data_IF_795785898904
#
_entry.id   IF_795785898904
#
_cell.length_a   1.000
_cell.length_b   1.000
_cell.length_c   1.000
_cell.angle_alpha   90.00
_cell.angle_beta   90.00
_cell.angle_gamma   90.00
#
_symmetry.space_group_name_H-M   'P 1'
#
loop_
_entity.id
_entity.type
_entity.pdbx_description
1 polymer ?
#
# COMPACT_ATOMS: atom_id res chain seq x y z
N UNK A 1 18.06 -3.22 -9.70
CA UNK A 1 17.51 -3.80 -10.02
C UNK A 1 15.86 -3.78 -11.01
N UNK A 2 15.98 -4.65 -11.84
CA UNK A 2 14.38 -4.71 -12.70
C UNK A 2 13.47 -4.53 -11.42
N UNK A 3 12.26 -3.89 -11.83
CA UNK A 3 11.03 -3.73 -11.03
C UNK A 3 10.24 -4.75 -11.55
N UNK A 4 9.97 -5.94 -10.62
CA UNK A 4 9.54 -6.88 -10.54
C UNK A 4 8.13 -7.24 -10.58
N UNK A 5 7.40 -7.17 -11.49
CA UNK A 5 5.84 -7.24 -11.54
C UNK A 5 5.08 -8.60 -11.18
N UNK A 6 4.43 -8.63 -9.89
CA UNK A 6 3.53 -9.82 -9.37
C UNK A 6 2.17 -9.52 -9.82
N UNK A 7 1.40 -10.45 -10.10
CA UNK A 7 0.19 -10.92 -10.47
C UNK A 7 -0.42 -11.23 -9.10
N UNK A 8 -1.95 -10.89 -8.76
CA UNK A 8 -2.55 -11.18 -8.25
C UNK A 8 -3.73 -11.01 -8.34
N UNK A 9 -4.79 -12.29 -8.00
CA UNK A 9 -6.22 -12.56 -8.38
C UNK A 9 -6.98 -11.82 -7.33
N UNK A 10 -7.80 -11.02 -7.58
CA UNK A 10 -9.14 -10.57 -6.28
C UNK A 10 -10.60 -9.98 -7.31
N UNK A 11 -11.47 -11.29 -6.49
CA UNK A 11 -12.73 -10.78 -6.93
C UNK A 11 -12.93 -11.70 -8.22
N UNK A 12 -12.05 -12.75 -8.46
CA UNK A 12 -12.25 -13.09 -9.97
C UNK A 12 -11.50 -12.42 -11.13
N UNK A 13 -11.28 -11.39 -11.01
CA UNK A 13 -10.20 -10.79 -11.75
C UNK A 13 -8.63 -10.39 -11.81
N UNK A 14 -7.40 -10.84 -12.24
CA UNK A 14 -6.72 -10.90 -12.47
C UNK A 14 -5.75 -9.30 -12.25
N UNK A 15 -5.11 -8.73 -11.73
CA UNK A 15 -4.50 -7.23 -11.43
C UNK A 15 -2.98 -7.86 -11.39
N UNK A 16 -2.10 -7.08 -12.11
CA UNK A 16 -0.41 -6.73 -11.79
C UNK A 16 -0.05 -5.89 -11.27
N UNK A 17 0.71 -5.72 -10.04
CA UNK A 17 1.26 -4.60 -9.43
C UNK A 17 2.56 -4.82 -8.97
N UNK A 18 2.89 -3.37 -8.37
CA UNK A 18 4.65 -3.27 -8.35
C UNK A 18 4.38 -2.66 -7.19
N UNK A 19 5.54 -2.84 -5.75
CA UNK A 19 5.68 -1.94 -5.33
C UNK A 19 7.15 -1.00 -5.89
N UNK A 20 7.09 0.65 -5.26
CA UNK A 20 8.37 0.81 -5.56
C UNK A 20 9.05 1.84 -4.01
N UNK A 21 9.90 1.68 -3.73
CA UNK A 21 10.02 1.93 -2.38
C UNK A 21 11.46 3.43 -2.68
N UNK A 22 11.29 4.53 -2.04
CA UNK A 22 12.21 5.16 -2.24
C UNK A 22 12.43 6.25 -0.40
N UNK A 23 14.19 6.81 -0.58
CA UNK A 23 14.34 7.01 1.06
C UNK A 23 14.60 8.84 0.66
N UNK A 24 14.13 9.82 0.98
CA UNK A 24 14.35 11.27 1.14
C UNK A 24 14.20 11.76 2.70
N UNK A 25 15.42 12.23 3.25
CA UNK A 25 15.40 13.12 3.81
C UNK A 25 15.15 12.60 5.16
N UNK A 26 15.38 10.97 5.47
CA UNK A 26 15.25 10.34 6.69
C UNK A 26 13.51 10.08 6.96
N UNK A 27 12.72 9.87 5.43
CA UNK A 27 11.65 9.14 5.25
C UNK A 27 11.66 8.60 4.34
N UNK A 28 10.65 7.47 4.45
CA UNK A 28 10.00 6.01 3.12
C UNK A 28 8.95 6.98 2.62
N UNK A 29 9.23 6.59 1.50
CA UNK A 29 8.30 6.50 0.51
C UNK A 29 7.40 5.18 -0.21
N UNK A 30 6.35 4.40 0.17
CA UNK A 30 6.49 3.35 -0.75
C UNK A 30 5.27 4.21 -1.51
N UNK A 31 4.95 3.24 -2.70
CA UNK A 31 4.40 3.34 -3.70
C UNK A 31 3.85 1.80 -4.23
N UNK A 32 2.68 2.03 -3.91
CA UNK A 32 1.84 0.62 -5.13
C UNK A 32 1.40 1.20 -6.20
N UNK A 33 1.64 0.58 -7.10
CA UNK A 33 0.74 0.43 -8.24
C UNK A 33 -0.08 -0.65 -8.60
N UNK A 34 -1.13 -1.00 -8.72
CA UNK A 34 -2.14 -1.97 -9.65
C UNK A 34 -2.60 -1.46 -11.01
N UNK A 35 -2.74 -2.33 -11.55
CA UNK A 35 -3.04 -2.14 -12.62
C UNK A 35 -3.81 -3.61 -13.38
N UNK A 36 -5.11 -3.42 -13.87
CA UNK A 36 -5.65 -4.58 -14.87
C UNK A 36 -4.55 -5.32 -15.83
N UNK A 37 -4.41 -6.50 -15.65
CA UNK A 37 -3.56 -7.26 -16.25
C UNK A 37 -4.21 -6.80 -17.36
N UNK A 38 -2.80 -6.70 -18.38
CA UNK A 38 -2.24 -6.22 -19.97
C UNK A 38 -2.61 -4.59 -20.12
N UNK A 39 -3.09 -4.18 -19.01
CA UNK A 39 -3.59 -2.63 -18.90
C UNK A 39 -2.80 -2.06 -18.47
N UNK A 40 -1.79 -0.53 -19.01
CA UNK A 40 -1.02 -0.01 -18.05
C UNK A 40 -1.01 1.38 -18.06
N UNK A 41 -2.28 1.74 -18.31
CA UNK A 41 -2.45 3.44 -18.38
C UNK A 41 -3.19 3.66 -17.51
N UNK A 42 -4.11 3.29 -16.77
CA UNK A 42 -4.65 3.44 -15.86
C UNK A 42 -4.98 3.11 -14.08
N UNK A 43 -3.52 3.19 -13.59
CA UNK A 43 -3.17 2.66 -12.04
C UNK A 43 -4.28 2.92 -11.24
N UNK A 44 -4.30 2.08 -10.07
CA UNK A 44 -4.98 2.54 -8.63
C UNK A 44 -3.22 2.92 -8.10
N UNK A 45 -3.07 4.08 -7.63
CA UNK A 45 -1.71 4.35 -7.48
C UNK A 45 -2.24 4.87 -5.53
N UNK A 46 -1.17 4.35 -4.70
CA UNK A 46 -1.28 4.11 -3.55
C UNK A 46 -0.11 4.51 -2.67
N UNK A 47 0.04 6.01 -2.44
CA UNK A 47 1.59 6.71 -1.59
C UNK A 47 1.37 6.43 -0.38
N UNK A 48 2.38 5.83 0.88
CA UNK A 48 2.63 5.62 1.74
C UNK A 48 3.41 7.05 2.08
N UNK A 49 3.36 8.02 2.96
CA UNK A 49 4.71 8.15 3.72
C UNK A 49 4.97 8.05 5.05
N UNK A 50 5.74 7.17 5.08
CA UNK A 50 6.46 7.31 6.88
C UNK A 50 7.90 7.59 7.20
N UNK A 51 8.10 7.34 8.50
CA UNK A 51 9.27 7.32 8.85
C UNK A 51 10.11 6.44 8.55
N UNK A 52 11.56 6.38 8.17
CA UNK A 52 12.66 5.65 8.14
C UNK A 52 13.08 5.72 9.38
N UNK A 53 13.85 4.22 9.60
CA UNK A 53 14.62 3.52 10.81
C UNK A 53 16.35 3.71 10.07
N UNK A 54 17.39 4.54 10.44
CA UNK A 54 18.56 3.92 9.28
C UNK A 54 18.75 2.59 9.68
N UNK A 55 18.47 1.78 10.43
CA UNK A 55 18.74 0.19 11.24
C UNK A 55 17.50 -0.69 10.31
N UNK A 56 16.11 -0.38 10.96
CA UNK A 56 15.28 -0.83 10.74
C UNK A 56 14.45 -0.91 9.26
N UNK A 57 14.72 0.17 8.65
CA UNK A 57 14.57 0.73 7.52
C UNK A 57 13.01 1.38 7.09
N UNK A 58 12.59 0.73 6.38
CA UNK A 58 10.73 1.46 6.40
C UNK A 58 10.19 0.41 6.65
N UNK A 59 9.24 0.92 7.93
CA UNK A 59 8.08 0.01 8.45
C UNK A 59 7.15 -0.91 7.91
N UNK A 60 6.56 -0.23 6.52
CA UNK A 60 5.62 -0.75 6.34
C UNK A 60 6.48 -1.67 5.01
N UNK A 61 8.17 -1.58 4.30
CA UNK A 61 8.29 -2.87 3.52
C UNK A 61 9.66 -3.35 4.62
N UNK A 62 9.82 -3.65 5.35
CA UNK A 62 9.84 -4.55 6.67
C UNK A 62 9.25 -5.59 7.05
N UNK A 63 7.92 -5.02 7.39
CA UNK A 63 6.57 -5.28 8.32
C UNK A 63 6.74 -4.70 9.71
N UNK A 64 5.63 -4.33 9.96
CA UNK A 64 5.18 -3.73 11.47
C UNK A 64 3.86 -4.01 11.80
N UNK A 65 4.38 -4.35 13.31
CA UNK A 65 2.84 -4.89 13.96
C UNK A 65 1.92 -3.31 14.29
N UNK A 66 0.82 -3.71 13.46
CA UNK A 66 -0.41 -3.14 13.51
C UNK A 66 -1.71 -3.62 14.19
N UNK A 67 -2.15 -2.83 15.27
CA UNK A 67 -3.59 -3.37 16.06
C UNK A 67 -4.75 -2.57 15.02
N UNK A 68 -5.53 -3.57 15.26
CA UNK A 68 -6.89 -3.46 13.85
C UNK A 68 -8.01 -3.77 14.54
N UNK A 69 -8.76 -1.97 14.93
CA UNK A 69 -9.88 -1.98 16.25
C UNK A 69 -10.92 -2.68 15.66
N UNK A 70 -11.16 -2.66 14.09
CA UNK A 70 -12.80 -3.99 13.78
C UNK A 70 -12.29 -5.57 14.34
N UNK A 71 -11.21 -5.15 13.95
CA UNK A 71 -11.07 -7.01 14.11
C UNK A 71 -10.47 -7.61 16.11
N UNK A 72 -9.70 -6.43 16.56
CA UNK A 72 -9.65 -6.70 17.81
C UNK A 72 -8.18 -7.61 17.65
N UNK A 73 -7.37 -7.33 16.93
CA UNK A 73 -5.97 -8.28 16.87
C UNK A 73 -4.88 -7.30 16.02
N UNK A 74 -3.74 -7.69 16.78
CA UNK A 74 -2.45 -7.09 15.89
C UNK A 74 -2.02 -8.14 15.09
N UNK A 75 -1.51 -7.47 13.94
CA UNK A 75 -1.00 -7.93 12.71
C UNK A 75 0.28 -7.39 12.42
N UNK A 76 1.20 -8.57 11.11
CA UNK A 76 2.36 -7.71 10.54
C UNK A 76 1.55 -7.12 9.06
N UNK A 77 2.08 -5.99 9.27
CA UNK A 77 1.54 -5.25 7.74
C UNK A 77 2.59 -5.13 7.41
N UNK A 78 2.53 -5.55 6.08
CA UNK A 78 4.05 -5.91 5.17
C UNK A 78 3.44 -5.67 3.84
N UNK A 79 3.89 -4.29 3.35
CA UNK A 79 3.57 -4.07 2.04
C UNK A 79 3.77 -5.69 0.61
N UNK A 80 4.73 -6.12 1.01
CA UNK A 80 4.83 -7.39 0.38
C UNK A 80 4.06 -8.66 0.14
N UNK A 81 2.90 -8.40 1.58
CA UNK A 81 2.40 -9.42 1.66
C UNK A 81 1.25 -9.11 0.88
N UNK A 82 0.45 -10.43 -0.17
CA UNK A 82 -0.49 -10.40 -0.94
C UNK A 82 -1.95 -9.75 0.09
N UNK A 83 -1.92 -10.17 0.98
CA UNK A 83 -3.18 -9.89 1.69
C UNK A 83 -3.09 -8.40 1.86
N UNK A 84 -2.01 -7.63 2.19
CA UNK A 84 -2.05 -6.04 2.42
C UNK A 84 -2.43 -5.68 0.64
N UNK A 85 -1.95 -6.04 -0.33
CA UNK A 85 -2.07 -5.76 -1.99
C UNK A 85 -3.61 -5.77 -2.52
N UNK A 86 -4.20 -7.45 -1.84
CA UNK A 86 -5.40 -7.94 -1.88
C UNK A 86 -7.03 -6.34 -1.86
N UNK A 87 -6.22 -5.42 0.13
CA UNK A 87 -6.83 -4.52 0.72
C UNK A 87 -7.06 -3.47 0.21
N UNK A 88 -5.94 -3.40 0.00
CA UNK A 88 -5.94 -1.98 -1.13
C UNK A 88 -6.57 -1.73 -2.58
N UNK A 89 -6.90 -3.17 -3.17
CA UNK A 89 -7.50 -3.57 -4.56
C UNK A 89 -9.00 -3.12 -4.58
N UNK A 90 -9.26 -3.70 -3.11
CA UNK A 90 -10.68 -3.86 -2.56
C UNK A 90 -11.22 -2.42 -2.14
N UNK A 91 -10.22 -1.91 -1.81
CA UNK A 91 -10.97 -0.66 -1.21
C UNK A 91 -10.55 0.50 -2.91
N UNK A 92 -10.43 0.51 -3.22
CA UNK A 92 -9.47 0.82 -4.80
C UNK A 92 -11.21 0.71 -5.77
N UNK A 93 -11.50 -0.10 -5.59
CA UNK A 93 -13.11 -1.06 -6.09
C UNK A 93 -13.99 -0.63 -5.62
N UNK A 94 -14.02 -0.57 -4.08
CA UNK A 94 -15.53 0.57 -3.24
C UNK A 94 -15.44 1.64 -3.55
N UNK A 95 -14.19 2.48 -3.57
CA UNK A 95 -13.87 3.61 -4.01
C UNK A 95 -14.44 4.31 -5.34
N UNK A 96 -14.48 3.42 -6.00
CA UNK A 96 -15.05 3.44 -7.48
C UNK A 96 -13.66 3.54 -8.49
N UNK A 97 -12.69 3.30 -8.36
CA UNK A 97 -11.78 2.73 -9.07
C UNK A 97 -12.26 1.59 -10.44
N UNK A 98 -12.02 2.06 -11.58
CA UNK A 98 -12.75 1.33 -12.72
C UNK A 98 -11.43 0.64 -13.89
N UNK A 99 -10.18 0.98 -13.58
CA UNK A 99 -9.28 0.80 -14.43
C UNK A 99 -9.65 2.09 -15.79
N UNK A 100 -9.93 2.44 -16.07
CA UNK A 100 -10.39 3.56 -17.33
C UNK A 100 -9.28 5.02 -16.14
N UNK A 101 -9.54 5.00 -15.36
CA UNK A 101 -8.34 6.57 -15.36
C UNK A 101 -7.46 6.33 -14.20
N UNK A 102 -6.64 6.88 -14.00
CA UNK A 102 -5.30 7.14 -12.65
C UNK A 102 -6.35 7.46 -11.65
N UNK A 103 -6.65 6.62 -10.32
CA UNK A 103 -7.09 6.56 -9.30
C UNK A 103 -5.92 6.95 -8.16
N UNK A 104 -5.96 7.87 -7.64
CA UNK A 104 -4.96 8.26 -6.60
C UNK A 104 -5.01 8.64 -5.12
N UNK A 105 -4.66 7.25 -4.39
CA UNK A 105 -4.80 7.57 -2.97
C UNK A 105 -2.90 8.24 -2.31
N UNK A 106 -2.85 9.44 -1.89
CA UNK A 106 -1.73 10.66 -1.91
C UNK A 106 -1.52 9.93 0.02
N UNK A 107 -2.18 10.13 0.56
CA UNK A 107 -2.23 9.95 2.12
C UNK A 107 -2.93 8.62 2.12
N UNK A 108 -2.15 7.36 2.11
CA UNK A 108 -2.57 6.19 2.63
C UNK A 108 -2.57 6.09 3.77
N UNK A 109 -1.97 6.79 4.84
CA UNK A 109 -2.15 6.60 6.20
C UNK A 109 -3.05 7.12 6.67
N UNK A 110 -3.67 8.29 5.92
CA UNK A 110 -5.12 8.45 6.77
C UNK A 110 -5.89 7.45 6.21
N UNK A 111 -6.04 7.13 4.90
CA UNK A 111 -6.72 5.99 4.86
C UNK A 111 -6.54 4.51 5.83
N UNK A 112 -5.35 4.17 5.97
CA UNK A 112 -5.48 3.12 6.88
C UNK A 112 -5.76 3.46 8.16
N UNK A 113 -6.11 4.34 8.62
CA UNK A 113 -6.60 4.59 9.90
C UNK A 113 -8.15 4.89 9.82
N UNK A 114 -8.99 4.97 8.90
CA UNK A 114 -10.31 5.11 8.32
C UNK A 114 -10.21 3.61 8.18
N UNK A 115 -9.40 2.41 7.57
CA UNK A 115 -9.87 1.13 7.39
C UNK A 115 -10.21 0.67 9.15
N UNK A 116 -9.15 1.15 9.90
CA UNK A 116 -9.13 0.52 11.64
C UNK A 116 -7.84 0.31 11.68
N UNK A 117 -7.05 0.83 11.36
CA UNK A 117 -5.45 0.33 11.69
C UNK A 117 -4.58 1.51 12.40
N UNK A 118 -3.95 0.90 13.58
CA UNK A 118 -3.66 2.62 14.27
C UNK A 118 -1.93 2.84 13.57
N UNK A 119 -2.32 3.75 12.39
CA UNK A 119 -1.13 3.69 11.72
C UNK A 119 -0.61 5.08 12.08
N UNK A 120 -1.27 5.80 12.77
CA UNK A 120 -0.97 7.41 12.99
C UNK A 120 0.98 7.70 13.19
N UNK A 121 1.23 6.97 13.96
CA UNK A 121 2.64 6.49 14.24
C UNK A 121 3.35 6.38 13.58
N UNK A 122 3.04 6.11 12.53
CA UNK A 122 4.25 5.90 11.24
C UNK A 122 4.53 7.04 10.35
N UNK A 123 3.53 8.58 10.47
CA UNK A 123 3.90 9.37 10.10
C UNK A 123 5.21 10.23 10.28
N UNK A 124 6.01 10.76 9.51
CA UNK A 124 7.31 11.13 9.73
C UNK A 124 6.88 12.17 11.02
N UNK A 125 8.27 12.64 11.71
CA UNK A 125 8.45 13.30 12.68
C UNK A 125 8.62 14.82 11.83
N UNK A 126 7.77 15.99 12.18
CA UNK A 126 8.03 17.00 11.59
C UNK A 126 9.14 17.82 12.04
#
# INVERSE_FOLDING_TARGET
MKKKIRQIVVEGQTYEYLLNHHFVNGQSINVLKVFWEGKKIAPLLVTFLTWNDPIGGSPLATGVELYHHRSGVSEIYNLNYPKIVRAWILHGLESGWTGKETWEIEDALSTMIDMGYEAQWLRPKA
#
